data_IF_555813253582
#
_entry.id   IF_555813253582
#
_cell.length_a   1.000
_cell.length_b   1.000
_cell.length_c   1.000
_cell.angle_alpha   90.00
_cell.angle_beta   90.00
_cell.angle_gamma   90.00
#
_symmetry.space_group_name_H-M   'P 1'
#
loop_
_entity.id
_entity.type
_entity.pdbx_description
1 polymer ?
#
# COMPACT_ATOMS: atom_id res chain seq x y z
N UNK A 1 7.24 -17.37 -3.44
CA UNK A 1 9.04 -17.84 -3.33
C UNK A 1 8.70 -19.01 -2.49
N UNK A 2 9.60 -19.88 -2.36
CA UNK A 2 9.65 -20.94 -1.84
C UNK A 2 10.99 -20.89 -0.71
N UNK A 3 10.75 -21.55 0.68
CA UNK A 3 11.64 -21.34 1.39
C UNK A 3 13.21 -21.25 0.79
N UNK A 4 13.34 -22.15 -0.13
CA UNK A 4 14.80 -22.65 -0.51
C UNK A 4 15.29 -20.99 -1.27
N UNK A 5 14.62 -20.25 -1.71
CA UNK A 5 14.49 -19.33 -2.55
C UNK A 5 15.24 -17.68 -1.70
N UNK A 6 14.84 -17.77 -0.75
CA UNK A 6 14.64 -17.24 0.46
C UNK A 6 16.40 -17.27 1.14
N UNK A 7 16.45 -18.40 1.38
CA UNK A 7 17.56 -19.15 2.03
C UNK A 7 19.18 -18.24 1.07
N UNK A 8 18.88 -18.61 -0.01
CA UNK A 8 20.04 -18.43 -1.39
C UNK A 8 20.10 -16.82 -0.79
N UNK A 9 19.18 -15.91 -0.87
CA UNK A 9 19.07 -14.38 -0.79
C UNK A 9 19.93 -13.64 0.89
N UNK A 10 20.15 -14.50 1.71
CA UNK A 10 21.44 -14.42 3.07
C UNK A 10 22.43 -14.46 2.63
N UNK A 11 22.84 -15.33 1.69
CA UNK A 11 24.26 -14.51 1.08
C UNK A 11 24.73 -13.64 0.59
N UNK A 12 23.53 -12.96 -0.08
CA UNK A 12 23.92 -11.89 -0.79
C UNK A 12 23.86 -10.32 0.23
N UNK A 13 22.77 -10.52 1.11
CA UNK A 13 21.96 -9.28 1.49
C UNK A 13 22.37 -9.32 3.21
N UNK A 14 23.01 -9.08 3.73
CA UNK A 14 23.59 -8.05 5.19
C UNK A 14 22.17 -7.55 5.91
N UNK A 15 21.85 -7.86 7.07
CA UNK A 15 21.41 -7.02 7.65
C UNK A 15 21.47 -5.60 7.98
N UNK A 16 20.06 -4.68 7.32
CA UNK A 16 20.10 -3.37 7.25
C UNK A 16 20.25 -2.80 6.37
N UNK A 17 20.41 -3.90 4.61
CA UNK A 17 20.44 -3.16 2.88
C UNK A 17 18.98 -2.92 3.07
N UNK A 18 18.95 -1.36 2.80
CA UNK A 18 17.94 -1.02 2.10
C UNK A 18 17.11 -1.70 0.91
N UNK A 19 15.83 -1.46 1.29
CA UNK A 19 15.00 -2.49 -0.36
C UNK A 19 14.02 -1.81 -0.55
N UNK A 20 13.69 -1.90 -2.16
CA UNK A 20 12.67 -1.04 -2.38
C UNK A 20 11.46 -1.90 -2.52
N UNK A 21 10.11 -1.24 -2.55
CA UNK A 21 9.06 -2.51 -2.95
C UNK A 21 8.74 -1.90 -4.05
N UNK A 22 8.79 -2.11 -5.11
CA UNK A 22 8.74 -1.99 -6.62
C UNK A 22 7.94 -2.90 -7.27
N UNK A 23 6.62 -3.01 -8.07
CA UNK A 23 6.19 -3.64 -8.88
C UNK A 23 6.45 -3.90 -10.00
N UNK A 24 7.42 -3.76 -10.72
CA UNK A 24 8.01 -3.75 -11.72
C UNK A 24 7.52 -2.87 -12.97
N UNK A 25 7.62 -3.12 -14.07
CA UNK A 25 7.17 -2.26 -15.51
C UNK A 25 6.15 -1.00 -15.29
N UNK A 26 5.08 -1.98 -14.65
CA UNK A 26 3.65 -0.87 -15.09
C UNK A 26 3.16 -0.87 -13.64
N UNK A 27 4.00 -0.21 -12.85
CA UNK A 27 3.93 0.88 -11.58
C UNK A 27 3.67 0.25 -10.44
N UNK A 28 2.82 0.92 -9.44
CA UNK A 28 2.23 0.62 -7.89
C UNK A 28 1.18 -0.61 -8.57
N UNK A 29 0.44 -0.09 -9.16
CA UNK A 29 -1.29 -0.92 -9.32
C UNK A 29 -0.75 -1.84 -10.49
N UNK A 30 0.27 -2.34 -11.06
CA UNK A 30 0.16 -3.35 -12.58
C UNK A 30 -0.51 -4.47 -12.54
N UNK A 31 -1.55 -5.11 -11.59
CA UNK A 31 -2.57 -5.81 -11.58
C UNK A 31 -3.85 -5.39 -12.03
N UNK A 32 -3.58 -4.19 -12.27
CA UNK A 32 -4.96 -3.23 -12.07
C UNK A 32 -5.49 -2.71 -10.21
N UNK A 33 -6.60 -2.39 -10.37
CA UNK A 33 -7.03 -2.09 -8.85
C UNK A 33 -7.54 -2.81 -8.05
N UNK A 34 -7.05 -3.80 -7.74
CA UNK A 34 -7.78 -5.15 -6.63
C UNK A 34 -8.45 -4.52 -5.44
N UNK A 35 -9.25 -5.27 -4.82
CA UNK A 35 -9.64 -4.04 -3.22
C UNK A 35 -8.17 -4.75 -2.45
N UNK A 36 -7.38 -3.63 -1.82
CA UNK A 36 -6.18 -4.13 -0.72
C UNK A 36 -7.39 -3.87 0.45
N UNK A 37 -7.07 -5.08 1.19
CA UNK A 37 -7.24 -5.37 2.51
C UNK A 37 -6.64 -5.54 3.76
N UNK A 38 -6.84 -4.82 5.16
CA UNK A 38 -6.19 -5.23 6.10
C UNK A 38 -5.18 -6.41 5.93
N UNK A 39 -3.77 -6.82 6.03
CA UNK A 39 -2.84 -7.31 6.17
C UNK A 39 -2.45 -7.67 4.76
N UNK A 40 -2.48 -6.97 3.81
CA UNK A 40 -1.91 -7.47 2.62
C UNK A 40 -0.66 -6.43 2.57
N UNK A 41 0.67 -6.71 1.48
CA UNK A 41 1.58 -6.09 1.62
C UNK A 41 1.98 -5.56 0.15
N UNK A 42 2.49 -4.66 -0.50
CA UNK A 42 2.80 -4.24 -1.81
C UNK A 42 3.36 -2.66 -1.92
N UNK A 43 4.16 -2.48 -3.22
CA UNK A 43 3.82 -0.92 -3.75
C UNK A 43 2.51 -0.85 -3.74
N UNK A 44 1.37 -1.48 -4.38
CA UNK A 44 -0.19 -1.05 -4.51
C UNK A 44 -0.30 0.04 -2.86
N UNK A 45 -0.22 -0.52 -1.99
CA UNK A 45 -0.04 -0.79 -0.03
C UNK A 45 0.76 0.70 -0.25
N UNK A 46 1.88 0.53 -0.57
CA UNK A 46 2.67 1.72 0.28
C UNK A 46 2.33 3.33 -0.73
N UNK A 47 1.49 3.08 -2.08
CA UNK A 47 1.11 4.34 -2.96
C UNK A 47 0.05 4.73 -2.67
N UNK A 48 -0.81 3.67 -1.28
CA UNK A 48 -1.90 4.54 -1.03
C UNK A 48 -1.58 4.91 0.53
N UNK A 49 -0.38 4.62 0.89
CA UNK A 49 0.09 5.15 1.94
C UNK A 49 0.59 6.08 1.76
N UNK A 50 1.16 6.66 0.61
CA UNK A 50 1.92 7.56 0.26
C UNK A 50 0.75 9.09 -0.21
N UNK A 51 -0.42 8.78 -0.38
CA UNK A 51 -1.39 9.36 -0.92
C UNK A 51 -2.47 9.32 0.28
N UNK A 52 -2.53 8.85 0.88
CA UNK A 52 -2.98 9.35 2.68
C UNK A 52 -2.20 10.38 3.13
N UNK A 53 -0.64 10.07 3.10
CA UNK A 53 0.22 10.85 3.71
C UNK A 53 0.14 12.30 3.12
N UNK A 54 0.12 12.36 2.09
CA UNK A 54 0.53 13.43 1.22
C UNK A 54 -1.20 14.70 1.06
N UNK A 55 -2.33 13.82 1.71
CA UNK A 55 -3.45 14.66 2.26
C UNK A 55 -3.62 14.27 4.03
N UNK A 56 -2.40 14.20 4.57
CA UNK A 56 -2.63 14.66 5.77
C UNK A 56 -3.21 13.77 7.03
N UNK A 57 -4.05 12.07 6.35
CA UNK A 57 -4.30 11.11 7.07
C UNK A 57 -3.42 9.95 7.50
N UNK A 58 -2.13 10.12 6.85
CA UNK A 58 -1.17 9.47 7.07
C UNK A 58 0.29 9.98 7.85
N UNK A 59 0.25 10.19 9.62
CA UNK A 59 1.37 10.77 9.44
C UNK A 59 2.81 9.94 10.08
N UNK A 60 2.84 9.17 9.56
CA UNK A 60 3.95 7.94 9.48
C UNK A 60 5.44 8.33 8.96
N UNK A 61 6.64 8.02 9.76
CA UNK A 61 8.06 9.24 9.44
C UNK A 61 7.99 8.06 7.68
N UNK A 62 7.99 6.98 7.85
CA UNK A 62 8.45 6.00 7.43
C UNK A 62 7.12 5.25 6.46
N UNK A 63 6.76 4.69 5.30
CA UNK A 63 6.19 3.92 4.03
C UNK A 63 6.56 2.47 4.73
N UNK A 64 5.99 1.98 4.68
CA UNK A 64 6.57 0.02 4.75
C UNK A 64 5.57 -0.86 3.81
N UNK A 65 4.37 -0.36 3.32
CA UNK A 65 3.81 -1.09 2.02
C UNK A 65 3.28 -1.83 2.87
N UNK A 66 2.86 -2.05 4.07
CA UNK A 66 2.11 -2.80 5.13
C UNK A 66 0.93 -2.20 5.17
N UNK A 67 -0.57 -2.37 5.06
CA UNK A 67 -1.70 -2.33 5.36
C UNK A 67 -1.98 -2.89 6.83
N UNK A 68 -1.21 -2.32 7.66
CA UNK A 68 -1.87 -2.22 9.39
C UNK A 68 -2.94 -1.68 9.77
N UNK A 69 -3.21 -1.53 11.36
CA UNK A 69 -3.70 -1.46 12.50
C UNK A 69 -3.89 0.53 11.60
N UNK A 70 -2.56 0.65 11.71
CA UNK A 70 -2.30 2.50 11.55
C UNK A 70 -2.79 2.93 10.36
N UNK A 71 -2.81 2.00 9.20
CA UNK A 71 -3.28 2.48 7.84
C UNK A 71 -4.39 2.62 8.14
N UNK A 72 -5.51 1.00 8.63
CA UNK A 72 -6.67 1.23 8.61
C UNK A 72 -7.10 2.46 9.50
N UNK A 73 -6.89 2.93 10.37
CA UNK A 73 -7.63 4.30 11.20
C UNK A 73 -7.33 5.17 10.30
N UNK A 74 -6.19 5.39 9.44
CA UNK A 74 -5.95 6.69 8.53
C UNK A 74 -7.10 6.51 7.01
N UNK A 75 -7.43 5.48 6.88
CA UNK A 75 -8.42 4.63 5.77
C UNK A 75 -9.57 5.14 6.04
N UNK A 76 -9.77 5.00 7.43
CA UNK A 76 -11.36 5.21 7.90
C UNK A 76 -11.22 6.71 7.76
N UNK A 77 -10.43 7.63 8.40
CA UNK A 77 -10.47 8.81 8.53
C UNK A 77 -10.69 9.92 7.56
N UNK A 78 -9.67 9.15 6.71
CA UNK A 78 -10.03 9.11 5.06
C UNK A 78 -11.53 9.16 4.70
N UNK A 79 -12.22 7.82 4.32
CA UNK A 79 -13.39 7.55 4.09
C UNK A 79 -14.41 8.46 4.67
N UNK A 80 -14.54 8.85 6.50
CA UNK A 80 -15.17 9.72 6.77
C UNK A 80 -15.31 10.68 6.36
N UNK A 81 -14.38 11.55 6.09
CA UNK A 81 -14.09 13.13 5.66
C UNK A 81 -14.89 13.24 4.49
N UNK A 82 -14.97 12.01 3.09
CA UNK A 82 -15.27 11.99 2.20
C UNK A 82 -16.65 11.42 1.59
N UNK A 83 -17.17 11.20 2.96
CA UNK A 83 -18.42 10.77 2.73
C UNK A 83 -18.83 9.38 2.04
N UNK A 84 -17.66 8.46 2.52
CA UNK A 84 -17.86 7.07 2.06
C UNK A 84 -17.98 6.23 3.04
N UNK A 85 -18.89 4.96 3.04
CA UNK A 85 -18.84 4.48 4.38
C UNK A 85 -17.76 3.80 4.44
N UNK A 86 -17.75 3.38 5.90
CA UNK A 86 -16.68 2.68 6.67
C UNK A 86 -16.78 1.80 6.46
N UNK A 87 -15.05 1.29 5.12
CA UNK A 87 -15.00 -0.14 4.88
C UNK A 87 -13.21 -0.50 4.85
N UNK A 88 -12.84 -1.58 5.20
CA UNK A 88 -11.46 -1.78 5.65
C UNK A 88 -10.66 -2.10 4.44
N UNK A 89 -11.38 -2.80 3.48
CA UNK A 89 -10.85 -2.92 2.21
C UNK A 89 -11.18 -1.56 1.47
N UNK A 90 -9.86 -1.12 0.84
CA UNK A 90 -9.49 0.03 -0.16
C UNK A 90 -10.47 -0.97 -1.25
N UNK A 91 -11.69 -0.34 -1.90
CA UNK A 91 -12.25 -0.29 -3.18
C UNK A 91 -12.26 0.83 -4.00
N UNK A 92 -13.03 0.58 -5.23
CA UNK A 92 -13.43 1.82 -6.47
C UNK A 92 -13.26 2.94 -5.46
N UNK A 93 -14.43 3.44 -4.82
CA UNK A 93 -14.88 4.30 -3.99
C UNK A 93 -13.62 4.99 -3.96
N UNK A 94 -13.22 4.50 -2.99
CA UNK A 94 -11.86 4.93 -2.16
C UNK A 94 -10.66 4.90 -2.74
N UNK A 95 -10.13 4.34 -3.89
CA UNK A 95 -8.96 4.21 -5.07
C UNK A 95 -9.37 6.25 -5.88
N UNK A 96 -10.90 5.97 -6.09
CA UNK A 96 -11.08 7.33 -7.08
C UNK A 96 -10.76 8.57 -6.21
N UNK A 97 -11.24 8.62 -5.14
CA UNK A 97 -11.10 9.76 -4.03
C UNK A 97 -9.42 10.01 -3.64
N UNK A 98 -8.84 8.84 -3.75
CA UNK A 98 -7.33 8.95 -3.53
C UNK A 98 -6.56 9.47 -4.77
N UNK A 99 -7.39 9.49 -6.10
CA UNK A 99 -6.67 10.20 -7.50
C UNK A 99 -6.42 8.62 -7.96
N UNK A 100 -6.35 7.87 -7.68
CA UNK A 100 -6.00 6.22 -8.21
C UNK A 100 -7.11 6.52 -9.49
N UNK A 101 -6.37 6.55 -10.57
CA UNK A 101 -7.15 6.56 -11.71
C UNK A 101 -6.48 5.38 -12.95
N UNK A 102 -7.07 4.54 -13.21
CA UNK A 102 -6.74 3.59 -14.60
C UNK A 102 -6.73 4.62 -15.56
N UNK A 103 -5.88 4.84 -16.57
CA UNK A 103 -5.89 5.42 -17.87
C UNK A 103 -6.55 4.15 -18.39
N UNK A 104 -7.31 4.43 -19.12
CA UNK A 104 -7.41 3.69 -20.48
C UNK A 104 -7.03 3.54 -21.75
#
# INVERSE_FOLDING_TARGET
>A
MNNRDVEDLYKYVKEGTPVAIVNGLHGPFGYGLKPIKPGDFGADVMEIQRRLRARGYYNFDYLDGKYGPMMEQAVYNFQKDHDIPKNPQIEWETYEALGVILME
#
